data_IF_604224311152
#
_entry.id   IF_604224311152
#
_cell.length_a   1.000
_cell.length_b   1.000
_cell.length_c   1.000
_cell.angle_alpha   90.00
_cell.angle_beta   90.00
_cell.angle_gamma   90.00
#
_symmetry.space_group_name_H-M   'P 1'
#
loop_
_entity.id
_entity.type
_entity.pdbx_description
1 polymer ?
#
# COMPACT_ATOMS: atom_id res chain seq x y z
N UNK A 1 -3.63 32.25 8.09
CA UNK A 1 -4.57 31.33 7.44
C UNK A 1 -4.32 31.43 5.81
N UNK A 2 -2.82 30.47 5.78
CA UNK A 2 -3.35 29.35 4.19
C UNK A 2 -4.06 28.08 4.42
N UNK A 3 -5.59 28.69 4.02
CA UNK A 3 -6.29 27.55 3.51
C UNK A 3 -5.48 26.75 2.47
N UNK A 4 -5.74 25.32 2.63
CA UNK A 4 -5.24 24.97 1.45
C UNK A 4 -6.45 25.28 0.27
N UNK A 5 -5.61 25.69 -0.74
CA UNK A 5 -5.98 26.94 -1.83
C UNK A 5 -7.27 26.70 -2.22
N UNK A 6 -8.42 27.00 -1.78
CA UNK A 6 -9.26 26.50 -2.53
C UNK A 6 -9.36 26.92 -3.67
N UNK A 7 -9.72 25.51 -4.84
CA UNK A 7 -9.46 25.30 -6.28
C UNK A 7 -9.76 26.45 -6.74
N UNK A 8 -8.33 26.72 -7.46
CA UNK A 8 -8.82 27.02 -9.07
C UNK A 8 -9.48 26.60 -9.79
N UNK A 9 -10.71 27.05 -9.73
CA UNK A 9 -11.49 26.63 -11.13
C UNK A 9 -11.39 26.27 -11.66
N UNK A 10 -11.16 24.59 -12.01
CA UNK A 10 -11.07 24.46 -13.50
C UNK A 10 -11.61 24.88 -14.50
N UNK A 11 -11.88 26.34 -15.04
CA UNK A 11 -12.20 26.23 -16.10
C UNK A 11 -11.80 25.39 -17.13
N UNK A 12 -12.92 24.81 -17.52
CA UNK A 12 -13.27 23.58 -19.15
C UNK A 12 -13.27 24.74 -20.01
N UNK A 13 -11.89 25.23 -20.41
CA UNK A 13 -11.12 25.34 -21.44
C UNK A 13 -9.98 24.83 -21.74
N UNK A 14 -10.04 23.64 -21.97
CA UNK A 14 -9.07 22.44 -22.09
C UNK A 14 -9.87 21.55 -23.13
N UNK A 15 -9.98 21.77 -24.21
CA UNK A 15 -10.30 20.27 -25.36
C UNK A 15 -9.36 19.70 -25.25
N UNK A 16 -9.05 19.11 -24.32
CA UNK A 16 -8.39 17.51 -24.53
C UNK A 16 -9.13 16.73 -25.25
N UNK A 17 -8.75 16.34 -26.19
CA UNK A 17 -8.88 15.76 -27.27
C UNK A 17 -9.17 14.30 -26.83
N UNK A 18 -10.43 13.69 -26.41
CA UNK A 18 -11.06 12.32 -26.14
C UNK A 18 -11.06 11.72 -27.13
N UNK A 19 -11.23 12.31 -28.26
CA UNK A 19 -11.29 11.72 -29.65
C UNK A 19 -10.03 10.50 -30.06
N UNK A 20 -8.82 10.22 -29.26
CA UNK A 20 -8.15 9.80 -29.54
C UNK A 20 -7.59 8.30 -28.71
N UNK A 21 -8.57 8.51 -27.46
CA UNK A 21 -8.68 7.18 -26.83
C UNK A 21 -9.50 6.02 -27.14
N UNK A 22 -10.54 6.25 -27.96
CA UNK A 22 -11.59 5.70 -28.42
C UNK A 22 -10.84 4.31 -29.71
N UNK A 23 -9.48 4.40 -30.32
CA UNK A 23 -8.68 3.62 -31.17
C UNK A 23 -7.63 2.92 -30.71
N UNK A 24 -7.37 2.32 -28.92
CA UNK A 24 -7.23 1.31 -28.57
C UNK A 24 -8.18 0.12 -28.59
N UNK A 25 -7.47 -1.19 -29.71
CA UNK A 25 -7.86 -2.31 -29.28
C UNK A 25 -8.12 -2.43 -27.65
N UNK A 26 -9.14 -2.78 -27.44
CA UNK A 26 -9.50 -3.45 -26.00
C UNK A 26 -8.33 -4.54 -25.90
N UNK A 27 -7.46 -3.90 -24.44
CA UNK A 27 -6.49 -5.05 -24.04
C UNK A 27 -7.25 -5.43 -23.10
N UNK A 28 -7.23 -7.08 -23.44
CA UNK A 28 -7.88 -7.49 -22.21
C UNK A 28 -7.34 -7.41 -21.07
N UNK A 29 -7.52 -7.02 -19.95
CA UNK A 29 -7.38 -7.06 -18.59
C UNK A 29 -6.95 -8.26 -18.01
N UNK A 30 -7.17 -9.06 -18.44
CA UNK A 30 -7.26 -10.72 -18.33
C UNK A 30 -5.53 -11.28 -18.71
N UNK A 31 -5.29 -11.70 -16.96
CA UNK A 31 -3.73 -12.28 -16.94
C UNK A 31 -3.99 -13.69 -16.92
N UNK A 32 -3.07 -14.89 -17.69
CA UNK A 32 -3.31 -16.18 -17.87
C UNK A 32 -3.71 -16.65 -18.89
N UNK A 33 -3.68 -18.09 -18.40
CA UNK A 33 -4.02 -18.63 -19.52
C UNK A 33 -5.27 -19.67 -19.16
N UNK A 34 -6.19 -19.46 -19.85
CA UNK A 34 -7.10 -21.04 -19.40
C UNK A 34 -6.83 -21.96 -19.08
N UNK A 35 -7.27 -23.17 -18.51
CA UNK A 35 -7.06 -24.09 -17.96
C UNK A 35 -7.98 -25.32 -19.19
N UNK A 36 -7.15 -25.98 -20.14
CA UNK A 36 -7.04 -26.78 -21.01
C UNK A 36 -6.63 -28.26 -20.76
N UNK A 37 -7.85 -29.16 -20.66
CA UNK A 37 -7.34 -30.86 -20.22
C UNK A 37 -6.07 -30.90 -21.67
N UNK A 38 -4.68 -31.92 -21.65
CA UNK A 38 -3.52 -32.07 -21.99
C UNK A 38 -2.61 -30.83 -22.50
N UNK A 39 -2.98 -29.36 -22.20
CA UNK A 39 -1.90 -28.84 -22.45
C UNK A 39 -1.29 -28.04 -21.06
N UNK A 40 -0.76 -28.72 -20.02
CA UNK A 40 0.64 -28.93 -18.83
C UNK A 40 1.24 -29.57 -19.25
N UNK A 41 2.16 -28.86 -19.91
CA UNK A 41 3.28 -29.29 -20.32
C UNK A 41 3.95 -29.51 -18.82
N UNK A 42 3.75 -30.87 -18.25
CA UNK A 42 4.80 -31.18 -17.16
C UNK A 42 5.90 -31.83 -17.48
N UNK A 43 6.74 -32.40 -16.09
CA UNK A 43 6.18 -32.31 -14.83
C UNK A 43 7.02 -30.92 -14.41
N UNK A 44 6.75 -30.55 -13.40
CA UNK A 44 6.83 -29.52 -12.82
C UNK A 44 7.80 -29.63 -11.61
N UNK A 45 8.82 -28.67 -11.09
CA UNK A 45 9.43 -28.77 -9.62
C UNK A 45 8.44 -28.29 -8.61
N UNK A 46 8.06 -27.08 -8.94
CA UNK A 46 6.41 -26.67 -8.01
C UNK A 46 5.52 -26.02 -8.55
N UNK A 47 4.20 -26.66 -7.69
CA UNK A 47 3.22 -26.01 -8.14
C UNK A 47 2.35 -25.07 -7.20
N UNK A 48 2.18 -23.89 -7.52
CA UNK A 48 1.89 -22.80 -6.82
C UNK A 48 0.03 -22.38 -7.23
N UNK A 49 -0.71 -22.24 -5.92
CA UNK A 49 -1.88 -22.90 -5.87
C UNK A 49 -2.19 -21.09 -5.58
N UNK A 50 -3.04 -20.74 -6.35
CA UNK A 50 -3.38 -18.78 -5.98
C UNK A 50 -2.56 -17.85 -6.81
N UNK A 51 -2.50 -17.10 -7.54
CA UNK A 51 -2.11 -16.11 -8.26
C UNK A 51 -2.36 -15.16 -7.70
N UNK A 52 -2.66 -14.57 -6.16
CA UNK A 52 -2.33 -13.04 -5.41
C UNK A 52 -1.00 -12.63 -5.16
N UNK A 53 -0.87 -11.92 -4.88
CA UNK A 53 0.65 -11.19 -4.90
C UNK A 53 1.55 -12.14 -4.11
N UNK A 54 1.34 -12.65 -3.32
CA UNK A 54 1.84 -13.32 -2.57
C UNK A 54 2.09 -15.10 -2.96
N UNK A 55 1.22 -15.62 -4.04
CA UNK A 55 1.74 -16.68 -4.82
C UNK A 55 2.38 -16.47 -6.15
N UNK A 56 2.19 -14.81 -6.73
CA UNK A 56 3.08 -14.56 -7.22
C UNK A 56 4.62 -14.60 -7.38
N UNK A 57 4.67 -13.60 -6.31
CA UNK A 57 6.07 -13.33 -5.52
C UNK A 57 6.63 -14.71 -5.35
N UNK A 58 6.10 -15.92 -4.69
CA UNK A 58 6.63 -17.16 -4.26
C UNK A 58 7.43 -18.40 -5.80
N UNK A 59 6.32 -17.68 -6.83
CA UNK A 59 6.25 -18.86 -8.16
C UNK A 59 7.65 -17.78 -9.10
N UNK A 60 7.45 -16.78 -9.16
CA UNK A 60 8.77 -15.83 -9.60
C UNK A 60 9.84 -15.72 -8.99
N UNK A 61 10.02 -15.96 -7.57
CA UNK A 61 11.48 -16.18 -6.70
C UNK A 61 11.91 -17.65 -7.04
N UNK A 62 11.15 -18.71 -7.34
CA UNK A 62 11.53 -20.40 -7.30
C UNK A 62 11.84 -20.33 -9.06
N UNK A 63 11.20 -19.61 -9.85
CA UNK A 63 11.39 -20.10 -11.29
C UNK A 63 12.92 -18.92 -11.36
N UNK A 64 12.79 -17.78 -10.93
CA UNK A 64 14.13 -17.49 -10.71
C UNK A 64 15.56 -18.15 -10.30
N UNK A 65 15.04 -19.21 -9.22
CA UNK A 65 16.22 -20.43 -8.79
C UNK A 65 16.10 -21.24 -9.89
N UNK A 66 15.55 -21.02 -10.87
CA UNK A 66 16.09 -22.31 -12.29
C UNK A 66 14.48 -23.42 -12.43
N UNK A 67 13.53 -23.07 -11.09
CA UNK A 67 12.70 -24.04 -10.73
C UNK A 67 11.73 -23.97 -11.94
N UNK A 68 11.21 -25.20 -12.52
CA UNK A 68 9.81 -24.97 -13.12
C UNK A 68 8.75 -25.04 -12.62
N UNK A 69 7.82 -23.69 -12.30
CA UNK A 69 6.96 -23.93 -11.65
C UNK A 69 5.65 -23.55 -12.44
N UNK A 70 4.65 -24.32 -11.85
CA UNK A 70 3.22 -23.89 -12.47
C UNK A 70 2.16 -22.99 -11.46
N UNK A 71 1.85 -22.19 -12.17
CA UNK A 71 0.61 -21.21 -10.93
C UNK A 71 -1.18 -21.77 -11.43
N UNK A 72 -1.48 -22.10 -10.36
CA UNK A 72 -2.94 -22.65 -10.86
C UNK A 72 -3.50 -21.75 -9.99
N UNK A 73 -4.96 -20.85 -10.48
CA UNK A 73 -5.52 -19.78 -10.27
C UNK A 73 -7.09 -20.19 -10.41
N UNK A 74 -8.00 -20.39 -9.40
CA UNK A 74 -9.65 -20.45 -10.12
C UNK A 74 -10.44 -19.40 -10.38
N UNK A 75 -10.02 -18.51 -10.23
CA UNK A 75 -10.38 -17.15 -10.94
C UNK A 75 -10.27 -16.75 -12.59
N UNK A 76 -11.08 -16.36 -13.21
CA UNK A 76 -10.83 -16.35 -14.47
C UNK A 76 -9.59 -15.43 -15.19
N UNK A 77 -9.12 -14.43 -13.67
CA UNK A 77 -7.79 -13.57 -14.36
C UNK A 77 -6.98 -13.87 -13.15
N UNK A 78 -5.47 -13.73 -13.30
CA UNK A 78 -4.70 -13.62 -12.28
C UNK A 78 -4.59 -12.32 -11.61
N UNK A 79 -3.92 -12.44 -10.43
CA UNK A 79 -3.65 -11.23 -9.94
C UNK A 79 -4.37 -11.22 -8.79
N UNK A 80 -5.23 -11.93 -8.19
CA UNK A 80 -5.77 -11.98 -7.04
C UNK A 80 -6.37 -10.18 -6.65
N UNK A 81 -6.31 -9.82 -5.63
CA UNK A 81 -6.95 -8.30 -5.45
C UNK A 81 -5.89 -7.24 -6.32
N UNK A 82 -5.12 -7.36 -7.24
CA UNK A 82 -4.06 -6.82 -8.29
C UNK A 82 -4.67 -6.81 -9.21
N UNK A 83 -5.96 -7.78 -9.80
CA UNK A 83 -6.96 -7.53 -10.84
C UNK A 83 -7.83 -6.23 -11.01
N UNK A 84 -7.88 -6.21 -12.94
CA UNK A 84 -8.83 -5.67 -12.71
C UNK A 84 -9.73 -6.22 -13.80
N UNK A 85 -10.85 -5.21 -14.26
CA UNK A 85 -12.38 -5.80 -14.96
C UNK A 85 -12.34 -4.78 -15.87
N UNK A 86 -13.35 -5.18 -16.56
CA UNK A 86 -14.09 -4.03 -17.62
C UNK A 86 -15.33 -4.48 -17.27
N UNK A 87 -16.07 -3.16 -17.29
CA UNK A 87 -17.57 -3.18 -17.55
C UNK A 87 -17.73 -1.80 -17.88
N UNK A 88 -19.08 -1.92 -18.92
CA UNK A 88 -19.52 -0.56 -19.62
C UNK A 88 -18.20 0.01 -20.72
N UNK A 89 -17.24 -0.80 -20.75
CA UNK A 89 -16.12 -0.02 -22.19
C UNK A 89 -15.10 0.89 -20.98
N UNK A 90 -15.18 0.64 -19.66
CA UNK A 90 -14.53 1.19 -18.62
C UNK A 90 -13.77 0.39 -17.94
N UNK A 91 -12.37 -0.02 -17.65
CA UNK A 91 -11.96 -0.38 -16.50
C UNK A 91 -11.81 -0.06 -15.29
N UNK A 92 -11.97 -1.10 -14.37
CA UNK A 92 -11.99 -1.15 -12.63
C UNK A 92 -10.83 -1.66 -12.22
N UNK A 93 -10.27 -1.12 -11.26
CA UNK A 93 -9.54 -1.86 -10.28
C UNK A 93 -10.40 -2.45 -9.09
N UNK A 94 -10.15 -3.99 -8.69
CA UNK A 94 -10.69 -4.95 -7.60
C UNK A 94 -9.87 -4.13 -6.14
N UNK A 95 -9.09 -3.92 -5.94
CA UNK A 95 -8.35 -3.50 -4.45
C UNK A 95 -6.98 -3.02 -4.46
N UNK A 96 -6.37 -2.47 -6.18
CA UNK A 96 -5.54 -1.66 -5.63
C UNK A 96 -6.22 0.09 -6.02
N UNK A 97 -5.84 1.26 -5.10
CA UNK A 97 -6.35 2.20 -5.48
C UNK A 97 -5.16 3.01 -5.58
N UNK A 98 -3.77 3.21 -4.23
CA UNK A 98 -2.47 3.66 -4.90
C UNK A 98 -2.35 3.02 -3.93
N UNK A 99 -0.61 2.53 -3.81
CA UNK A 99 0.19 2.24 -2.90
C UNK A 99 1.36 3.41 -2.45
N UNK A 100 2.02 3.21 -1.42
CA UNK A 100 3.40 3.97 -0.98
C UNK A 100 4.30 3.26 -1.19
N UNK A 101 5.83 3.34 -0.56
CA UNK A 101 6.87 3.07 -0.91
C UNK A 101 7.09 2.49 -1.72
N UNK A 102 6.98 2.51 -3.18
CA UNK A 102 7.38 2.19 -4.17
C UNK A 102 7.98 3.64 -5.39
N UNK A 103 8.28 4.54 -4.73
CA UNK A 103 8.72 5.98 -5.38
C UNK A 103 10.35 5.87 -5.35
N UNK A 104 10.51 5.86 -3.79
CA UNK A 104 12.25 5.95 -3.79
C UNK A 104 12.43 4.31 -3.40
N UNK A 105 13.91 4.25 -3.80
CA UNK A 105 14.55 2.98 -3.82
C UNK A 105 14.62 2.28 -2.52
N UNK A 106 13.47 1.82 -2.24
CA UNK A 106 12.45 1.17 -0.96
C UNK A 106 12.60 -0.17 -0.69
N UNK A 107 12.49 -1.10 0.01
CA UNK A 107 12.29 -2.78 0.29
C UNK A 107 11.30 -2.98 -0.81
N UNK A 108 9.98 -2.79 -0.76
CA UNK A 108 8.52 -2.86 -2.09
C UNK A 108 9.10 -2.36 -3.22
N UNK A 109 9.76 -1.50 -3.44
CA UNK A 109 10.41 -1.07 -4.80
C UNK A 109 11.17 -2.27 -5.48
N UNK A 110 12.12 -2.27 -4.17
CA UNK A 110 13.00 -3.46 -4.97
C UNK A 110 12.94 -4.57 -5.26
N UNK A 111 11.52 -4.78 -4.48
CA UNK A 111 10.93 -6.55 -4.29
C UNK A 111 9.70 -6.17 -5.52
N UNK A 112 9.03 -5.31 -6.46
CA UNK A 112 8.53 -5.40 -7.72
C UNK A 112 9.76 -5.03 -8.98
N UNK A 113 10.23 -4.36 -8.67
CA UNK A 113 11.68 -4.28 -9.95
C UNK A 113 12.44 -6.05 -9.58
N UNK A 114 12.77 -6.31 -8.53
CA UNK A 114 13.21 -7.91 -8.70
C UNK A 114 12.18 -9.08 -9.45
N UNK A 115 10.89 -8.86 -9.04
CA UNK A 115 9.90 -9.57 -9.91
C UNK A 115 9.51 -9.20 -11.16
N UNK A 116 9.37 -8.13 -11.51
CA UNK A 116 8.91 -7.77 -12.81
C UNK A 116 10.41 -7.45 -14.02
N UNK A 117 11.56 -7.55 -13.51
CA UNK A 117 12.32 -7.25 -13.94
C UNK A 117 12.37 -5.78 -14.36
N UNK A 118 12.37 -4.71 -13.50
CA UNK A 118 11.90 -3.46 -13.58
C UNK A 118 10.73 -2.95 -14.60
N UNK A 119 9.97 -4.32 -15.31
CA UNK A 119 8.60 -3.90 -16.53
C UNK A 119 7.79 -3.12 -15.57
N UNK A 120 7.70 -3.14 -14.04
CA UNK A 120 6.41 -2.53 -13.90
C UNK A 120 7.38 -1.43 -13.05
N UNK A 121 6.09 -0.74 -14.05
CA UNK A 121 6.56 1.25 -13.46
C UNK A 121 5.20 1.77 -12.91
N UNK A 122 5.60 2.40 -11.84
CA UNK A 122 5.21 3.46 -11.02
C UNK A 122 4.86 5.03 -11.49
N UNK A 123 3.62 5.60 -11.61
CA UNK A 123 3.48 7.05 -11.25
C UNK A 123 3.34 7.63 -10.65
N UNK A 124 3.63 8.60 -9.74
CA UNK A 124 3.32 9.37 -8.49
C UNK A 124 2.35 10.18 -8.76
N UNK A 125 1.82 10.25 -7.67
CA UNK A 125 0.12 10.59 -7.13
C UNK A 125 1.08 12.00 -7.38
N UNK A 126 -0.31 13.26 -7.28
CA UNK A 126 0.28 14.98 -6.93
C UNK A 126 0.81 14.79 -5.12
N UNK A 127 1.65 15.79 -4.99
CA UNK A 127 2.00 15.84 -3.75
C UNK A 127 0.74 15.87 -2.45
N UNK A 128 -0.44 16.59 -2.86
CA UNK A 128 -1.12 16.34 -1.97
C UNK A 128 -2.06 14.82 -2.35
N UNK A 129 -1.67 13.77 -2.30
CA UNK A 129 -2.56 12.37 -2.64
C UNK A 129 -3.66 12.02 -1.51
N UNK A 130 -4.24 12.49 -1.02
CA UNK A 130 -5.11 12.21 -0.06
C UNK A 130 -6.11 12.87 0.34
N UNK A 131 -7.39 13.65 0.96
CA UNK A 131 -8.31 14.62 1.33
C UNK A 131 -9.40 13.77 2.35
N UNK A 132 -9.02 14.76 3.78
CA UNK A 132 -9.52 13.89 4.87
C UNK A 132 -10.54 15.16 5.19
N UNK A 133 -11.96 14.73 5.18
CA UNK A 133 -12.77 15.85 5.72
C UNK A 133 -13.70 15.24 6.68
N UNK A 134 -13.41 16.08 7.86
CA UNK A 134 -13.63 16.01 9.41
C UNK A 134 -14.63 17.11 9.67
N UNK A 135 -15.86 17.11 9.54
CA UNK A 135 -16.85 18.13 10.13
C UNK A 135 -16.39 19.21 8.92
N UNK A 136 -16.25 20.60 9.34
CA UNK A 136 -15.83 21.38 8.18
C UNK A 136 -14.53 21.76 7.89
N UNK A 137 -13.45 20.97 8.46
CA UNK A 137 -12.24 20.86 8.39
C UNK A 137 -11.70 19.87 7.01
N UNK A 138 -10.93 20.41 5.99
CA UNK A 138 -10.22 19.51 5.37
C UNK A 138 -8.86 19.25 5.09
N UNK A 139 -8.14 18.14 5.51
CA UNK A 139 -7.00 17.85 5.86
C UNK A 139 -6.43 17.62 4.74
N UNK A 140 -5.67 17.88 3.71
CA UNK A 140 -4.84 17.31 2.76
C UNK A 140 -3.52 16.64 2.94
N UNK A 141 -3.47 15.21 2.72
CA UNK A 141 -2.34 14.48 3.05
C UNK A 141 -1.38 15.04 2.10
N UNK A 142 -0.05 15.31 2.31
CA UNK A 142 1.14 15.63 1.51
C UNK A 142 2.03 14.49 1.69
N UNK A 143 2.64 14.27 0.56
CA UNK A 143 4.19 13.92 0.37
C UNK A 143 5.00 14.20 1.02
N UNK A 144 5.65 13.50 1.92
CA UNK A 144 6.81 13.52 2.42
C UNK A 144 6.55 13.67 4.46
N UNK A 145 7.66 12.93 4.66
CA UNK A 145 7.11 12.95 6.52
C UNK A 145 7.39 14.52 6.94
N UNK A 146 8.13 15.33 6.44
CA UNK A 146 7.84 16.63 7.16
C UNK A 146 6.90 17.78 6.93
N UNK A 147 6.21 17.16 5.18
CA UNK A 147 5.48 17.83 5.17
C UNK A 147 4.01 17.60 5.81
N UNK A 148 3.93 16.19 5.78
CA UNK A 148 2.85 15.42 6.63
C UNK A 148 2.64 15.98 8.11
N UNK A 149 3.70 16.08 8.76
CA UNK A 149 4.14 16.83 10.30
C UNK A 149 3.63 18.39 10.14
N UNK A 150 4.15 19.31 9.21
CA UNK A 150 3.89 20.53 9.13
C UNK A 150 2.56 20.95 9.17
N UNK A 151 1.70 20.01 7.88
CA UNK A 151 0.45 20.15 8.12
C UNK A 151 -0.33 20.16 9.00
N UNK A 152 -0.41 18.72 10.01
CA UNK A 152 -0.91 18.56 11.13
C UNK A 152 -0.57 19.55 12.31
N UNK A 153 0.76 20.38 12.43
CA UNK A 153 0.74 21.38 13.14
C UNK A 153 -0.17 22.71 12.38
N UNK A 154 0.02 22.89 11.43
CA UNK A 154 -0.74 24.12 10.76
C UNK A 154 -2.20 24.23 10.91
N UNK A 155 -2.60 23.03 11.14
CA UNK A 155 -3.74 22.97 11.38
C UNK A 155 -4.63 22.77 12.44
N UNK A 156 -3.28 22.46 13.79
CA UNK A 156 -3.90 21.87 15.17
C UNK A 156 -2.33 22.59 15.90
N UNK A 157 -2.32 23.81 15.62
CA UNK A 157 -1.27 24.06 16.47
C UNK A 157 -0.70 24.21 17.89
N UNK A 158 -1.97 24.00 18.49
CA UNK A 158 -2.08 23.67 20.18
C UNK A 158 -1.45 22.41 20.43
N UNK A 159 -1.62 21.14 19.16
CA UNK A 159 -0.81 20.06 19.45
C UNK A 159 0.18 19.74 19.43
N UNK A 160 1.21 20.36 18.80
CA UNK A 160 2.24 20.09 18.22
C UNK A 160 3.11 18.96 18.92
N UNK A 161 2.83 19.01 20.28
CA UNK A 161 3.40 18.16 20.97
C UNK A 161 3.52 16.68 20.85
N UNK A 162 1.70 16.48 20.96
CA UNK A 162 1.13 15.13 20.73
C UNK A 162 1.89 14.50 19.12
N UNK A 163 1.30 15.86 17.94
CA UNK A 163 1.91 15.53 16.55
C UNK A 163 3.47 15.03 16.39
N UNK A 164 4.05 15.78 17.19
CA UNK A 164 5.95 15.03 17.57
C UNK A 164 5.74 13.62 18.11
N UNK A 165 5.06 13.58 18.84
CA UNK A 165 4.89 12.02 19.59
C UNK A 165 4.33 11.13 18.89
N UNK A 166 3.15 11.43 17.94
CA UNK A 166 3.01 10.95 17.12
C UNK A 166 4.06 9.98 15.96
N UNK A 167 4.26 10.85 15.66
CA UNK A 167 5.41 11.00 14.37
C UNK A 167 6.47 9.95 15.34
N UNK A 168 7.11 10.07 16.30
CA UNK A 168 7.98 9.30 16.82
C UNK A 168 7.36 7.35 17.15
N UNK A 169 5.89 7.44 17.34
CA UNK A 169 5.73 6.17 17.47
C UNK A 169 5.59 5.72 16.34
N UNK A 170 5.48 6.05 15.06
CA UNK A 170 5.47 5.80 13.50
C UNK A 170 6.67 5.03 13.10
N UNK A 171 8.02 5.61 13.73
CA UNK A 171 9.09 5.43 13.74
C UNK A 171 9.46 4.26 14.19
N UNK A 172 8.93 4.19 15.72
CA UNK A 172 9.63 2.80 16.94
C UNK A 172 8.61 1.75 15.90
N UNK A 173 7.45 1.58 15.29
CA UNK A 173 6.75 0.56 14.77
C UNK A 173 7.78 0.06 13.71
N UNK A 174 8.08 0.37 12.74
CA UNK A 174 8.72 0.14 11.85
C UNK A 174 10.05 -0.48 12.38
N UNK A 175 10.41 -0.15 13.36
CA UNK A 175 12.00 -0.90 13.69
C UNK A 175 11.04 -1.84 14.68
N UNK A 176 10.29 -1.90 14.91
CA UNK A 176 9.62 -3.25 15.64
C UNK A 176 9.46 -4.36 14.29
N UNK A 177 8.68 -4.07 13.74
CA UNK A 177 8.35 -4.49 12.28
C UNK A 177 9.51 -5.39 12.09
N UNK A 178 10.30 -4.10 11.18
CA UNK A 178 12.24 -5.25 11.24
C UNK A 178 12.05 -6.04 11.46
N UNK A 179 12.45 -6.10 12.85
CA UNK A 179 12.47 -6.89 13.85
C UNK A 179 11.74 -8.17 13.63
N UNK A 180 10.12 -7.86 13.77
CA UNK A 180 9.45 -9.59 13.32
C UNK A 180 9.41 -10.09 12.50
N UNK A 181 9.59 -9.13 11.26
CA UNK A 181 10.24 -9.56 9.72
C UNK A 181 11.50 -10.86 10.16
N UNK A 182 12.43 -9.96 10.54
CA UNK A 182 13.85 -11.02 10.38
C UNK A 182 13.28 -12.14 11.31
N UNK A 183 12.47 -11.84 12.39
CA UNK A 183 12.42 -13.01 13.86
C UNK A 183 11.76 -14.77 12.40
N UNK A 184 10.65 -13.80 11.43
CA UNK A 184 10.35 -15.19 10.68
C UNK A 184 11.41 -16.15 9.30
N UNK A 185 12.15 -15.35 9.61
CA UNK A 185 13.68 -16.10 8.63
C UNK A 185 14.45 -16.41 8.65
N UNK A 186 14.90 -16.67 10.86
CA UNK A 186 15.81 -16.90 11.15
C UNK A 186 15.54 -18.29 11.65
N UNK A 187 16.66 -19.10 11.91
CA UNK A 187 16.72 -20.50 12.19
C UNK A 187 16.03 -20.71 14.15
N UNK A 188 15.81 -21.79 14.12
CA UNK A 188 14.47 -21.61 15.46
C UNK A 188 15.96 -21.59 16.29
N UNK A 189 16.81 -21.81 16.52
CA UNK A 189 17.86 -21.65 17.66
C UNK A 189 18.30 -20.13 18.00
N UNK A 190 18.31 -19.65 16.57
CA UNK A 190 18.67 -18.05 16.48
C UNK A 190 17.43 -17.28 16.91
N UNK A 191 16.42 -17.55 16.64
CA UNK A 191 15.20 -17.07 16.95
C UNK A 191 15.07 -17.21 18.41
N UNK A 192 15.63 -18.33 19.08
CA UNK A 192 15.03 -18.69 20.77
C UNK A 192 16.16 -17.46 21.12
N UNK A 193 17.61 -17.42 20.66
CA UNK A 193 18.24 -16.47 21.62
C UNK A 193 17.99 -14.84 21.28
N UNK A 194 17.95 -14.72 20.52
CA UNK A 194 17.34 -13.30 20.05
C UNK A 194 15.58 -12.94 20.36
N UNK A 195 15.51 -13.85 21.04
CA UNK A 195 14.02 -14.12 21.81
C UNK A 195 13.91 -12.74 22.77
N UNK A 196 14.72 -12.16 23.75
CA UNK A 196 14.56 -11.30 24.80
C UNK A 196 14.97 -9.72 24.14
N UNK A 197 15.71 -9.72 23.16
CA UNK A 197 15.93 -8.45 22.14
C UNK A 197 14.94 -8.03 21.39
N UNK A 198 14.38 -9.09 20.97
CA UNK A 198 13.11 -8.96 20.00
C UNK A 198 11.74 -8.31 20.73
N UNK A 199 11.36 -8.77 21.85
CA UNK A 199 10.16 -8.60 22.86
C UNK A 199 10.55 -7.04 23.00
N UNK A 200 11.98 -6.88 23.99
CA UNK A 200 12.36 -5.44 24.04
C UNK A 200 12.28 -4.29 22.89
N UNK A 201 12.04 -4.93 21.71
CA UNK A 201 12.07 -4.18 20.52
C UNK A 201 10.84 -3.87 20.00
N UNK A 202 9.77 -4.92 20.39
CA UNK A 202 8.69 -4.63 19.91
C UNK A 202 7.24 -4.15 21.14
N UNK A 203 7.30 -2.86 20.95
CA UNK A 203 6.26 -2.42 22.18
C UNK A 203 5.36 -3.04 22.57
N UNK A 204 4.39 -2.74 23.61
CA UNK A 204 3.46 -3.32 24.02
C UNK A 204 2.31 -2.31 23.13
N UNK A 205 2.06 -1.15 23.14
CA UNK A 205 1.51 -0.11 22.55
C UNK A 205 1.03 -0.15 21.21
N UNK A 206 2.20 -1.55 20.52
CA UNK A 206 1.80 -1.63 19.16
C UNK A 206 0.61 -2.78 18.71
N UNK A 207 0.09 -3.56 19.72
CA UNK A 207 -0.97 -4.11 19.70
C UNK A 207 -2.07 -3.79 20.68
N UNK A 208 -2.20 -2.27 21.25
CA UNK A 208 -3.17 -2.23 21.56
C UNK A 208 -4.23 -1.20 20.55
N UNK A 209 -5.16 -0.74 20.75
CA UNK A 209 -6.62 -0.46 20.46
C UNK A 209 -5.92 1.05 19.64
N UNK A 210 -6.06 1.80 18.17
CA UNK A 210 -5.46 2.90 17.66
C UNK A 210 -5.97 4.16 18.94
N UNK A 211 -7.49 4.28 18.67
CA UNK A 211 -7.90 5.13 19.38
C UNK A 211 -6.94 5.63 21.12
N UNK A 212 -7.23 4.05 21.56
CA UNK A 212 -6.65 4.47 22.90
C UNK A 212 -5.05 4.87 22.83
N UNK A 213 -4.32 4.56 22.24
CA UNK A 213 -3.03 5.30 21.94
C UNK A 213 -3.00 6.51 21.35
N UNK A 214 -3.72 6.65 20.87
CA UNK A 214 -4.12 8.75 20.15
C UNK A 214 -4.69 9.06 21.66
N UNK A 215 -5.21 8.82 22.21
CA UNK A 215 -5.87 9.69 23.49
C UNK A 215 -5.00 9.89 24.05
N UNK A 216 -4.09 8.75 24.43
CA UNK A 216 -2.56 9.52 25.43
C UNK A 216 -1.65 10.54 24.85
N UNK A 217 -1.87 10.81 23.57
CA UNK A 217 -1.16 11.90 23.18
C UNK A 217 -1.84 12.95 23.16
N UNK A 218 -3.52 12.80 22.96
CA UNK A 218 -4.32 14.33 22.97
C UNK A 218 -5.61 14.02 23.01
N UNK A 219 -6.30 15.01 23.97
CA UNK A 219 -7.61 14.90 24.16
C UNK A 219 -8.71 15.98 22.93
N UNK A 220 -7.73 16.27 21.98
CA UNK A 220 -8.37 16.73 20.67
C UNK A 220 -8.53 15.77 19.93
N UNK A 221 -10.38 15.32 19.80
CA UNK A 221 -11.13 14.48 18.78
C UNK A 221 -10.69 14.62 17.90
N UNK A 222 -10.64 15.73 16.93
CA UNK A 222 -10.26 16.38 15.57
C UNK A 222 -9.16 16.21 15.16
N UNK A 223 -8.23 15.92 16.29
CA UNK A 223 -6.77 15.66 15.50
C UNK A 223 -6.70 13.88 15.56
N UNK A 224 -7.41 13.21 16.41
CA UNK A 224 -7.49 11.95 16.49
C UNK A 224 -8.28 11.81 15.16
N UNK A 225 -9.85 12.42 15.01
CA UNK A 225 -10.10 11.85 13.66
C UNK A 225 -9.28 12.04 12.14
N UNK A 226 -8.93 12.90 11.95
CA UNK A 226 -7.75 13.59 11.08
C UNK A 226 -6.26 12.26 11.15
N UNK A 227 -5.52 11.84 12.33
CA UNK A 227 -4.88 10.96 11.94
C UNK A 227 -5.27 9.95 11.81
N UNK A 228 -6.23 9.41 12.17
CA UNK A 228 -6.84 8.95 11.61
C UNK A 228 -7.84 8.42 10.18
N UNK A 229 -7.61 9.43 9.37
CA UNK A 229 -8.34 9.25 8.55
C UNK A 229 -8.48 8.46 6.92
N UNK A 230 -7.48 7.28 6.85
CA UNK A 230 -6.94 6.42 6.17
C UNK A 230 -7.78 5.28 7.04
N UNK A 231 -8.08 5.19 7.54
CA UNK A 231 -8.70 3.84 9.13
C UNK A 231 -9.85 3.04 7.71
N UNK A 232 -10.31 3.45 6.59
CA UNK A 232 -10.54 2.31 5.36
C UNK A 232 -9.92 1.54 4.98
N UNK A 233 -8.79 1.76 4.68
CA UNK A 233 -7.48 0.97 3.92
C UNK A 233 -7.25 -0.33 5.04
N UNK A 234 -7.61 -0.06 6.45
CA UNK A 234 -7.33 -1.55 7.70
C UNK A 234 -8.54 -2.15 7.82
N UNK A 235 -10.10 -1.80 6.91
CA UNK A 235 -11.05 -2.25 7.43
C UNK A 235 -11.65 -2.21 8.93
N UNK A 236 -11.09 -1.75 9.51
CA UNK A 236 -11.54 -1.80 11.30
C UNK A 236 -11.92 0.06 11.87
N UNK A 237 -12.45 0.46 12.57
CA UNK A 237 -12.26 1.90 12.85
C UNK A 237 -11.25 1.36 13.95
N UNK A 238 -10.84 2.90 14.58
CA UNK A 238 -9.95 3.11 15.56
C UNK A 238 -9.82 2.29 17.10
N UNK A 239 -11.24 2.48 16.94
CA UNK A 239 -11.52 1.89 18.48
C UNK A 239 -11.31 0.37 18.73
N UNK A 240 -11.54 -0.75 17.09
CA UNK A 240 -11.15 -2.03 16.63
C UNK A 240 -9.76 -2.48 16.55
N UNK A 241 -9.30 -0.98 15.74
CA UNK A 241 -7.90 -1.77 14.66
C UNK A 241 -6.87 -2.08 16.01
N UNK A 242 -5.08 -2.49 15.92
CA UNK A 242 -3.90 -2.46 17.15
C UNK A 242 -3.54 -1.42 15.78
N UNK A 243 -2.82 -0.48 16.50
CA UNK A 243 -2.00 0.70 16.31
C UNK A 243 -1.03 -0.11 15.54
N UNK A 244 -1.02 -1.30 15.45
CA UNK A 244 0.73 -1.37 14.72
C UNK A 244 -0.12 -1.37 13.16
N UNK A 245 -0.94 -1.70 13.02
CA UNK A 245 -1.65 -1.81 11.59
C UNK A 245 -2.08 0.10 10.95
N UNK A 246 -2.48 1.01 11.60
CA UNK A 246 -2.64 1.99 11.85
C UNK A 246 -1.31 2.69 11.43
N UNK A 247 -0.30 2.44 12.20
CA UNK A 247 1.27 3.00 12.11
C UNK A 247 1.38 2.57 10.54
N UNK A 248 1.15 1.43 10.28
CA UNK A 248 2.15 0.42 9.06
C UNK A 248 1.40 1.50 7.66
N UNK A 249 0.16 1.58 7.78
CA UNK A 249 -0.56 2.10 6.49
C UNK A 249 -0.37 3.95 6.60
N UNK A 250 -0.39 4.67 7.91
CA UNK A 250 0.43 6.21 8.10
C UNK A 250 1.63 6.07 7.50
N UNK A 251 2.88 4.73 7.56
CA UNK A 251 3.75 5.17 7.43
C UNK A 251 4.47 5.21 6.17
N UNK A 252 3.12 3.97 5.31
CA UNK A 252 3.26 3.40 4.00
C UNK A 252 3.24 4.50 3.59
N UNK A 253 2.00 5.77 3.67
CA UNK A 253 2.13 6.94 2.44
C UNK A 253 2.64 8.17 2.72
N UNK A 254 3.66 7.80 4.26
CA UNK A 254 4.33 9.07 4.42
C UNK A 254 5.52 9.86 3.33
N UNK A 255 5.52 9.14 2.56
CA UNK A 255 6.28 8.68 1.01
C UNK A 255 5.44 9.45 -0.12
N UNK A 256 4.13 9.90 -0.25
CA UNK A 256 3.17 10.14 -1.10
C UNK A 256 2.41 8.54 -1.95
N UNK A 257 1.51 8.51 -2.38
CA UNK A 257 0.92 7.66 -3.16
C UNK A 257 1.64 7.23 -4.51
N UNK A 258 1.63 6.23 -5.35
CA UNK A 258 1.92 5.49 -6.40
C UNK A 258 0.72 4.65 -6.83
N UNK A 259 0.69 4.71 -8.77
CA UNK A 259 -0.29 3.86 -9.29
C UNK A 259 0.32 3.05 -10.25
N UNK A 260 0.23 1.78 -10.53
CA UNK A 260 0.83 1.41 -11.65
C UNK A 260 0.78 1.74 -12.95
N UNK A 261 1.71 2.03 -13.79
CA UNK A 261 1.46 2.68 -14.53
C UNK A 261 0.66 1.64 -16.13
N UNK A 262 -0.59 2.33 -16.67
CA UNK A 262 -1.58 1.24 -17.08
C UNK A 262 -2.59 0.24 -16.49
N UNK A 263 -2.55 0.42 -14.91
CA UNK A 263 -3.33 0.07 -14.42
C UNK A 263 -3.16 -1.28 -13.41
N UNK A 264 -3.76 -2.00 -12.45
CA UNK A 264 -3.67 -2.34 -11.32
C UNK A 264 -3.23 -3.81 -11.58
N UNK A 265 -3.90 -4.28 -12.95
CA UNK A 265 -3.28 -5.50 -13.58
C UNK A 265 -2.22 -5.93 -14.48
N UNK A 266 -1.63 -4.84 -14.74
CA UNK A 266 0.11 -4.69 -14.68
C UNK A 266 0.63 -5.81 -13.92
N UNK A 267 0.29 -5.39 -12.54
CA UNK A 267 1.32 -6.18 -11.16
C UNK A 267 1.40 -7.61 -11.81
N UNK A 268 0.28 -8.21 -11.78
CA UNK A 268 0.45 -10.09 -12.42
C UNK A 268 0.77 -9.93 -13.70
N UNK A 269 0.38 -9.11 -14.79
CA UNK A 269 0.97 -9.70 -15.49
C UNK A 269 2.56 -9.31 -16.27
N UNK A 270 3.56 -8.22 -15.59
CA UNK A 270 5.05 -7.98 -15.63
C UNK A 270 5.16 -9.28 -14.42
N UNK A 271 5.19 -10.03 -13.69
CA UNK A 271 5.33 -10.99 -12.32
C UNK A 271 5.29 -12.50 -13.37
#
# INVERSE_FOLDING_TARGET
RRQCAAGAGYGLRGRIGYARIMGRKSHSVRTGRRYRPGRLAGPYDALVVGSGIGGLTAAACLAKMGRKVCVLEQHYTAGGYTHSYERAGYEWDVGVHYIGDVGAPTRTRRLFDFLSEGRLEWAPMADEYDRFYVGDRVFCARAGKQAFRDNLVAQFPAEESAVDAYMRLLTRVDGALSMLGMGRVMQPWQRRLSAPYRKWKTPDFMYRKTYDVLSELTDDQDLIATICGQWGDMGLPPKQSAFMVHAMIARHYLHGGFYPVGGAWRIAETI
#
